data_IF_694964924333
#
_entry.id   IF_694964924333
#
_cell.length_a   1.000
_cell.length_b   1.000
_cell.length_c   1.000
_cell.angle_alpha   90.00
_cell.angle_beta   90.00
_cell.angle_gamma   90.00
#
_symmetry.space_group_name_H-M   'P 1'
#
loop_
_entity.id
_entity.type
_entity.pdbx_description
1 polymer ?
#
# COMPACT_ATOMS: atom_id res chain seq x y z
N UNK A 1 -20.62 -8.73 15.16
CA UNK A 1 -19.56 -8.09 14.33
C UNK A 1 -18.05 -8.74 14.63
N UNK A 2 -17.23 -8.97 13.85
CA UNK A 2 -15.70 -9.16 13.98
C UNK A 2 -15.13 -7.88 15.28
N UNK A 3 -14.55 -8.41 16.18
CA UNK A 3 -13.89 -7.56 17.26
C UNK A 3 -12.64 -6.68 16.73
N UNK A 4 -13.16 -5.19 17.24
CA UNK A 4 -11.97 -4.32 16.73
C UNK A 4 -10.01 -5.05 17.05
N UNK A 5 -9.67 -4.50 16.13
CA UNK A 5 -7.81 -4.80 16.02
C UNK A 5 -7.19 -4.03 17.26
N UNK A 6 -5.99 -5.30 17.36
CA UNK A 6 -5.64 -4.36 18.43
C UNK A 6 -4.57 -2.99 18.86
N UNK A 7 -5.49 -2.50 19.29
CA UNK A 7 -5.22 -0.48 18.55
C UNK A 7 -5.13 0.06 19.86
N UNK A 8 -5.56 -0.11 20.67
CA UNK A 8 -5.04 0.91 22.10
C UNK A 8 -4.34 1.22 22.61
N UNK A 9 -3.05 0.81 21.85
CA UNK A 9 -1.93 1.74 22.39
C UNK A 9 -1.93 3.01 21.54
N UNK A 10 -2.43 2.94 20.67
CA UNK A 10 -2.45 4.37 19.41
C UNK A 10 -3.88 4.76 19.57
N UNK A 11 -4.61 4.70 20.63
CA UNK A 11 -5.72 5.25 20.70
C UNK A 11 -5.65 5.87 21.94
N UNK A 12 -5.30 5.28 23.17
CA UNK A 12 -4.84 5.46 23.96
C UNK A 12 -3.41 6.63 24.32
N UNK A 13 -2.14 6.54 23.52
CA UNK A 13 -1.17 7.52 23.04
C UNK A 13 -1.90 8.96 22.79
N UNK A 14 -3.07 8.99 21.74
CA UNK A 14 -3.67 10.49 21.47
C UNK A 14 -3.43 11.54 22.19
N UNK A 15 -2.90 12.25 22.20
CA UNK A 15 -3.31 13.65 23.26
C UNK A 15 -4.24 14.52 22.63
N UNK A 16 -4.72 13.95 21.81
CA UNK A 16 -6.17 14.79 21.37
C UNK A 16 -5.66 16.46 20.94
N UNK A 17 -3.98 16.52 20.81
CA UNK A 17 -3.83 17.94 20.05
C UNK A 17 -4.02 18.79 19.27
N UNK A 18 -4.35 18.12 18.28
CA UNK A 18 -4.79 18.59 16.77
C UNK A 18 -3.73 19.10 15.73
N UNK A 19 -2.42 18.94 16.12
CA UNK A 19 -1.37 19.03 14.81
C UNK A 19 -1.73 18.53 13.36
N UNK A 20 -2.26 17.34 14.02
CA UNK A 20 -2.30 16.12 12.82
C UNK A 20 -3.59 16.77 11.94
N UNK A 21 -4.22 18.13 12.40
CA UNK A 21 -5.83 18.84 11.44
C UNK A 21 -5.23 19.40 10.22
N UNK A 22 -4.14 20.09 10.73
CA UNK A 22 -3.43 21.34 10.02
C UNK A 22 -2.86 21.00 8.34
N UNK A 23 -2.44 19.41 8.83
CA UNK A 23 -1.06 18.82 7.63
C UNK A 23 -2.33 17.87 7.16
N UNK A 24 -3.70 17.70 7.28
CA UNK A 24 -4.72 16.93 6.65
C UNK A 24 -5.23 17.21 5.50
N UNK A 25 -4.63 16.78 4.43
CA UNK A 25 -5.30 16.74 2.98
C UNK A 25 -6.59 16.28 2.81
N UNK A 26 -6.96 15.38 3.40
CA UNK A 26 -8.87 15.21 3.08
C UNK A 26 -9.55 16.31 3.69
N UNK A 27 -9.01 17.09 5.31
CA UNK A 27 -9.70 18.03 6.09
C UNK A 27 -9.77 19.25 5.20
N UNK A 28 -8.46 19.91 4.31
CA UNK A 28 -8.25 20.84 3.25
C UNK A 28 -9.09 20.58 2.21
N UNK A 29 -9.73 19.49 1.79
CA UNK A 29 -10.97 19.12 1.17
C UNK A 29 -12.25 19.64 1.13
N UNK A 30 -12.65 19.08 2.41
CA UNK A 30 -13.53 18.28 3.75
C UNK A 30 -13.61 18.75 4.70
N UNK A 31 -13.81 20.00 5.21
CA UNK A 31 -13.42 20.43 5.95
C UNK A 31 -14.16 20.21 7.51
N UNK A 32 -14.88 18.73 7.35
CA UNK A 32 -14.97 18.28 9.31
C UNK A 32 -13.76 17.36 9.43
N UNK A 33 -13.69 17.73 10.95
CA UNK A 33 -12.99 17.45 12.32
C UNK A 33 -13.27 15.17 12.11
N UNK A 34 -14.42 14.99 11.54
CA UNK A 34 -14.74 13.84 11.27
C UNK A 34 -13.51 12.88 10.13
N UNK A 35 -12.86 13.42 9.27
CA UNK A 35 -12.08 12.95 8.52
C UNK A 35 -10.85 13.43 8.53
N UNK A 36 -10.32 14.07 9.86
CA UNK A 36 -9.03 14.35 9.90
C UNK A 36 -8.66 12.64 10.88
N UNK A 37 -7.25 13.01 11.59
CA UNK A 37 -6.79 11.97 12.56
C UNK A 37 -7.07 12.02 13.72
N UNK A 38 -7.47 13.12 14.57
CA UNK A 38 -8.03 13.54 15.49
C UNK A 38 -9.57 12.81 15.66
N UNK A 39 -10.06 13.37 14.93
CA UNK A 39 -11.46 12.82 14.58
C UNK A 39 -12.17 11.05 14.46
N UNK A 40 -11.15 10.50 13.61
CA UNK A 40 -10.82 9.34 13.52
C UNK A 40 -10.63 8.36 15.05
N UNK A 41 -9.01 9.04 15.85
CA UNK A 41 -9.05 8.07 16.32
C UNK A 41 -10.13 8.79 17.85
N UNK A 42 -10.82 9.50 18.11
CA UNK A 42 -12.31 9.93 18.78
C UNK A 42 -13.00 9.26 18.38
N UNK A 43 -13.47 8.82 17.52
CA UNK A 43 -14.86 7.48 17.06
C UNK A 43 -14.18 6.51 17.52
N UNK A 44 -13.24 5.96 17.09
CA UNK A 44 -12.33 4.31 17.45
C UNK A 44 -12.66 4.50 18.98
N UNK A 45 -12.22 5.30 19.29
CA UNK A 45 -12.20 5.20 20.73
C UNK A 45 -13.55 5.16 21.40
N UNK A 46 -14.50 5.64 21.00
CA UNK A 46 -16.31 5.78 21.07
C UNK A 46 -16.68 4.03 20.70
N UNK A 47 -16.22 3.74 19.52
CA UNK A 47 -16.57 2.09 19.55
C UNK A 47 -15.90 1.18 20.03
N UNK A 48 -14.38 1.55 20.26
CA UNK A 48 -13.76 0.10 21.72
C UNK A 48 -14.19 0.38 23.13
N UNK A 49 -14.82 1.58 23.51
CA UNK A 49 -15.63 1.69 24.45
C UNK A 49 -17.41 0.80 24.84
N UNK A 50 -17.77 1.53 23.60
CA UNK A 50 -19.27 0.72 23.03
C UNK A 50 -19.19 -0.93 23.14
N UNK A 51 -18.24 -1.27 22.95
CA UNK A 51 -18.45 -2.76 22.78
C UNK A 51 -17.59 -3.14 24.06
N UNK A 52 -17.42 -2.60 25.18
CA UNK A 52 -16.55 -3.20 26.89
C UNK A 52 -17.40 -2.95 27.53
N UNK A 53 -18.75 -1.87 27.61
CA UNK A 53 -19.55 -1.72 28.76
C UNK A 53 -20.02 -2.87 29.48
N UNK A 54 -20.29 -3.39 30.61
CA UNK A 54 -21.26 -4.44 31.22
C UNK A 54 -22.68 -3.97 30.61
N UNK A 55 -23.30 -2.58 30.74
CA UNK A 55 -24.22 -2.02 30.62
C UNK A 55 -24.65 -2.45 28.61
N UNK A 56 -23.80 -1.73 28.06
CA UNK A 56 -23.81 -2.41 26.49
C UNK A 56 -24.44 -4.10 26.45
N UNK A 57 -23.44 -4.77 26.99
CA UNK A 57 -23.49 -5.77 26.90
C UNK A 57 -25.26 -6.73 27.49
N UNK A 58 -25.62 -5.64 28.07
CA UNK A 58 -26.65 -6.17 29.20
C UNK A 58 -27.89 -5.14 28.81
N UNK A 59 -27.65 -4.43 27.44
CA UNK A 59 -28.67 -4.01 26.57
C UNK A 59 -28.43 -4.19 25.16
N UNK A 60 -27.77 -5.10 25.10
CA UNK A 60 -27.70 -5.66 23.29
C UNK A 60 -27.49 -4.66 22.98
N UNK A 61 -26.61 -3.64 22.73
CA UNK A 61 -26.15 -2.69 22.01
C UNK A 61 -24.90 -2.96 21.47
N UNK A 62 -25.10 -3.33 20.03
CA UNK A 62 -23.69 -3.61 19.07
C UNK A 62 -23.64 -2.49 18.80
N UNK A 63 -22.13 -2.31 18.39
CA UNK A 63 -21.22 -1.30 18.43
C UNK A 63 -21.28 -1.25 16.61
N UNK A 64 -22.65 -0.42 15.90
CA UNK A 64 -22.26 -0.37 14.68
C UNK A 64 -21.62 0.54 13.66
N UNK A 65 -21.18 0.20 12.44
CA UNK A 65 -20.46 0.79 11.59
C UNK A 65 -21.28 1.98 11.03
N UNK A 66 -21.31 3.34 11.55
CA UNK A 66 -21.91 4.31 10.47
C UNK A 66 -20.85 4.55 9.42
N UNK A 67 -22.29 4.74 8.36
CA UNK A 67 -21.45 5.13 6.74
C UNK A 67 -20.72 6.27 6.72
N UNK A 68 -20.75 7.54 7.49
CA UNK A 68 -19.86 8.34 7.71
C UNK A 68 -18.67 7.99 8.19
N UNK A 69 -18.26 7.18 9.33
CA UNK A 69 -17.04 6.75 9.55
C UNK A 69 -16.87 5.78 8.33
N UNK A 70 -17.15 4.74 8.17
CA UNK A 70 -16.56 4.20 7.03
C UNK A 70 -16.00 5.44 5.41
N UNK A 71 -16.94 6.33 4.85
CA UNK A 71 -16.46 7.01 4.37
C UNK A 71 -15.15 8.37 4.87
N UNK A 72 -15.45 8.51 5.97
CA UNK A 72 -14.13 9.78 6.33
C UNK A 72 -13.07 8.60 6.47
N UNK A 73 -13.28 7.31 6.78
CA UNK A 73 -11.66 6.34 6.78
C UNK A 73 -11.37 6.28 5.32
N UNK A 74 -12.28 5.85 4.25
CA UNK A 74 -11.93 5.92 2.92
C UNK A 74 -11.50 7.27 2.35
N UNK A 75 -11.73 8.38 3.15
CA UNK A 75 -11.15 9.81 1.86
C UNK A 75 -9.57 9.49 2.54
N UNK A 76 -9.06 9.21 3.29
CA UNK A 76 -7.74 9.47 3.79
C UNK A 76 -7.19 8.57 2.98
N UNK A 77 -5.75 9.81 2.15
CA UNK A 77 -5.01 9.24 1.05
C UNK A 77 -4.12 8.97 1.58
N UNK A 78 -3.35 8.07 2.88
CA UNK A 78 -2.64 7.87 3.14
C UNK A 78 -1.22 8.34 3.37
N UNK A 79 -1.14 9.78 2.83
CA UNK A 79 -0.21 10.17 2.74
C UNK A 79 1.10 10.47 4.01
N UNK A 80 0.76 10.19 5.17
CA UNK A 80 1.46 9.94 6.18
C UNK A 80 1.73 11.46 7.04
N UNK A 81 1.30 12.62 6.27
CA UNK A 81 1.82 13.87 6.88
C UNK A 81 1.21 13.93 8.63
N UNK A 82 0.23 13.33 8.79
CA UNK A 82 -0.29 13.27 10.47
C UNK A 82 0.65 12.63 11.39
N UNK A 83 1.64 11.54 10.75
CA UNK A 83 2.63 11.14 11.50
C UNK A 83 3.86 11.46 11.50
N UNK A 84 3.96 12.35 10.83
CA UNK A 84 5.40 13.14 11.05
C UNK A 84 5.43 14.36 12.16
N UNK A 85 3.76 15.14 12.00
CA UNK A 85 3.66 15.85 13.51
C UNK A 85 3.47 15.69 14.25
N UNK A 86 3.20 13.79 14.77
CA UNK A 86 2.62 13.68 15.61
C UNK A 86 3.77 13.35 16.83
N UNK A 87 3.29 14.17 17.87
CA UNK A 87 4.00 14.05 19.12
C UNK A 87 4.47 12.85 20.17
N UNK A 88 3.45 12.28 20.11
CA UNK A 88 3.12 10.75 20.54
C UNK A 88 4.07 10.02 19.45
N UNK A 89 4.45 10.28 18.14
CA UNK A 89 4.75 8.92 17.42
C UNK A 89 4.04 7.82 16.79
N UNK A 90 2.52 8.31 17.00
CA UNK A 90 1.79 7.11 16.59
C UNK A 90 1.50 6.84 14.96
N UNK A 91 1.78 5.81 15.00
CA UNK A 91 2.02 5.20 13.54
C UNK A 91 0.47 5.09 12.67
N UNK A 92 0.32 6.46 12.17
CA UNK A 92 -1.40 6.57 12.18
C UNK A 92 -1.57 5.72 10.55
N UNK A 93 -0.83 5.49 9.90
CA UNK A 93 -1.41 5.12 8.16
C UNK A 93 -1.49 3.25 8.96
N UNK A 94 -0.69 2.77 9.46
CA UNK A 94 -0.85 1.51 9.95
C UNK A 94 -2.47 1.20 10.76
N UNK A 95 -2.57 2.15 11.34
CA UNK A 95 -3.82 2.31 12.19
C UNK A 95 -4.95 2.13 11.37
N UNK A 96 -5.08 3.26 10.43
CA UNK A 96 -5.74 3.29 8.75
C UNK A 96 -5.89 1.67 8.74
N UNK A 97 -4.69 1.36 8.04
CA UNK A 97 -4.58 0.31 7.42
C UNK A 97 -5.58 -1.05 8.28
N UNK A 98 -4.98 -0.82 9.46
CA UNK A 98 -6.01 -2.12 10.08
C UNK A 98 -7.40 -1.67 10.44
N UNK A 99 -7.51 -0.32 10.45
CA UNK A 99 -9.25 -0.06 10.62
C UNK A 99 -9.96 -0.97 9.18
N UNK A 100 -9.60 -0.20 8.28
CA UNK A 100 -10.12 -0.65 6.97
C UNK A 100 -10.15 -1.95 6.58
N UNK A 101 -8.93 -2.87 6.89
CA UNK A 101 -9.39 -4.23 6.78
C UNK A 101 -10.31 -4.77 8.03
N UNK A 102 -10.58 -4.20 9.20
CA UNK A 102 -12.03 -4.18 9.92
C UNK A 102 -13.16 -4.28 9.63
N UNK A 103 -13.06 -2.81 9.14
CA UNK A 103 -14.08 -2.51 7.85
C UNK A 103 -14.74 -3.50 6.99
N UNK A 104 -13.51 -3.78 6.17
CA UNK A 104 -13.81 -4.94 4.96
C UNK A 104 -14.60 -6.17 6.01
N UNK A 105 -13.61 -6.47 6.80
CA UNK A 105 -13.83 -8.09 8.01
C UNK A 105 -16.04 -8.34 8.19
N UNK A 106 -16.19 -7.21 8.51
CA UNK A 106 -17.27 -6.56 8.92
C UNK A 106 -18.37 -6.24 7.74
N UNK A 107 -18.10 -6.57 6.63
CA UNK A 107 -18.99 -6.29 5.29
C UNK A 107 -19.30 -4.67 5.22
N UNK A 108 -18.78 -3.66 5.82
CA UNK A 108 -18.98 -2.54 5.76
C UNK A 108 -17.89 -1.79 4.49
N UNK A 109 -17.05 -2.35 3.92
CA UNK A 109 -16.24 -2.23 2.78
C UNK A 109 -15.96 -3.35 1.84
N UNK A 110 -14.71 -3.33 1.35
CA UNK A 110 -14.57 -1.55 0.56
C UNK A 110 -15.48 -0.99 -0.13
N UNK A 111 -15.18 -0.03 -0.89
CA UNK A 111 -16.34 0.78 -1.86
C UNK A 111 -16.02 0.14 -3.73
N UNK A 112 -16.87 0.20 -3.67
CA UNK A 112 -17.10 -0.73 -5.13
C UNK A 112 -15.98 -0.78 -5.88
N UNK A 113 -15.66 0.84 -6.33
CA UNK A 113 -14.57 1.14 -6.92
C UNK A 113 -13.63 -0.02 -6.78
N UNK A 114 -13.24 -0.26 -5.40
CA UNK A 114 -11.56 -0.71 -4.30
C UNK A 114 -12.32 -2.38 -5.16
N UNK A 115 -13.54 -2.82 -4.74
CA UNK A 115 -13.72 -4.37 -5.17
C UNK A 115 -13.34 -4.74 -6.33
N UNK A 116 -13.46 -3.53 -7.67
CA UNK A 116 -13.16 -3.46 -8.97
C UNK A 116 -11.46 -3.91 -9.04
N UNK A 117 -10.65 -3.01 -8.40
CA UNK A 117 -9.48 -3.46 -8.19
C UNK A 117 -9.10 -4.60 -7.53
N UNK A 118 -9.93 -4.63 -6.96
CA UNK A 118 -8.95 -6.05 -6.23
C UNK A 118 -9.71 -7.32 -6.74
N UNK A 119 -10.95 -7.53 -7.36
CA UNK A 119 -11.30 -8.43 -8.21
C UNK A 119 -10.37 -8.57 -9.67
N UNK A 120 -9.73 -7.41 -10.24
CA UNK A 120 -8.39 -7.51 -11.47
C UNK A 120 -7.18 -8.12 -10.86
N UNK A 121 -6.77 -7.77 -9.67
CA UNK A 121 -6.06 -8.22 -8.85
C UNK A 121 -5.66 -9.81 -8.78
N UNK A 122 -6.86 -10.12 -8.00
CA UNK A 122 -6.89 -11.85 -8.05
C UNK A 122 -6.98 -12.13 -8.81
N UNK A 123 -7.65 -11.68 -10.56
CA UNK A 123 -7.68 -12.73 -11.69
C UNK A 123 -6.58 -12.37 -12.88
N UNK A 124 -6.26 -11.40 -12.63
CA UNK A 124 -5.12 -10.91 -13.69
C UNK A 124 -3.55 -10.36 -12.96
N UNK A 125 -3.55 -10.76 -12.03
CA UNK A 125 -2.37 -9.95 -10.69
C UNK A 125 -2.26 -8.27 -10.97
N UNK A 126 -2.92 -7.83 -11.65
CA UNK A 126 -2.66 -5.96 -12.01
C UNK A 126 -3.73 -5.46 -11.49
N UNK A 127 -4.05 -4.14 -11.19
CA UNK A 127 -4.97 -3.22 -10.88
C UNK A 127 -5.58 -2.94 -11.66
N UNK A 128 -5.38 -3.19 -13.03
CA UNK A 128 -6.20 -2.95 -14.41
C UNK A 128 -6.95 -4.05 -15.22
N UNK A 129 -6.83 -5.06 -14.68
CA UNK A 129 -7.34 -6.21 -15.33
C UNK A 129 -6.91 -6.61 -16.83
N UNK A 130 -5.57 -6.22 -16.96
CA UNK A 130 -5.16 -6.19 -18.13
C UNK A 130 -4.69 -7.82 -18.56
N UNK A 131 -4.31 -8.22 -20.06
CA UNK A 131 -3.62 -9.46 -20.14
C UNK A 131 -2.13 -9.23 -19.78
N UNK A 132 -1.60 -10.64 -18.40
CA UNK A 132 -0.28 -10.53 -18.07
C UNK A 132 0.49 -10.70 -19.32
N UNK A 133 0.06 -11.01 -20.28
CA UNK A 133 1.21 -11.50 -21.49
C UNK A 133 1.70 -10.16 -22.16
N UNK A 134 1.04 -8.96 -21.53
CA UNK A 134 1.05 -7.48 -21.98
C UNK A 134 1.99 -7.27 -20.93
N UNK A 135 2.28 -7.66 -20.36
CA UNK A 135 3.26 -6.75 -19.25
C UNK A 135 4.48 -6.10 -19.52
N UNK A 136 5.19 -6.69 -20.16
CA UNK A 136 6.45 -6.51 -20.18
C UNK A 136 6.48 -5.93 -21.83
N UNK A 137 5.40 -5.33 -22.50
CA UNK A 137 5.31 -4.87 -24.05
C UNK A 137 6.29 -3.78 -23.73
N UNK A 138 6.25 -2.80 -22.75
CA UNK A 138 6.84 -1.66 -22.53
C UNK A 138 9.00 -1.63 -23.19
N UNK A 139 9.22 -2.85 -22.55
CA UNK A 139 10.51 -3.04 -23.10
C UNK A 139 10.79 -2.58 -23.85
N UNK A 140 12.72 -1.67 -24.05
CA UNK A 140 12.64 -1.13 -25.30
C UNK A 140 13.42 -2.94 -26.35
N UNK A 141 13.06 -2.55 -27.17
CA UNK A 141 13.34 -3.13 -28.16
C UNK A 141 15.13 -3.52 -28.29
N UNK A 142 15.90 -2.58 -28.67
CA UNK A 142 17.87 -2.39 -28.18
C UNK A 142 18.39 -2.62 -26.98
N UNK A 143 17.36 -2.79 -26.13
CA UNK A 143 17.75 -3.57 -24.38
C UNK A 143 17.70 -5.08 -24.88
N UNK A 144 19.09 -5.91 -24.61
CA UNK A 144 19.23 -6.83 -24.56
C UNK A 144 18.35 -7.51 -22.61
N UNK A 145 18.02 -8.08 -22.84
CA UNK A 145 17.41 -9.14 -21.03
C UNK A 145 18.76 -9.96 -21.04
N UNK A 146 19.36 -9.82 -19.92
CA UNK A 146 20.18 -10.36 -19.29
C UNK A 146 19.94 -11.79 -18.70
N UNK A 147 20.30 -13.00 -19.13
CA UNK A 147 19.95 -14.10 -18.38
C UNK A 147 21.19 -14.19 -16.86
N UNK A 148 22.02 -13.22 -16.81
CA UNK A 148 22.08 -12.88 -14.91
C UNK A 148 22.47 -11.49 -14.87
N UNK A 149 21.01 -11.41 -14.39
CA UNK A 149 21.09 -9.94 -14.29
C UNK A 149 21.80 -8.78 -12.52
N UNK A 150 22.16 -7.74 -12.86
CA UNK A 150 22.29 -7.40 -11.78
C UNK A 150 21.47 -6.66 -10.93
N UNK A 151 20.51 -6.71 -11.80
CA UNK A 151 18.95 -5.59 -11.46
C UNK A 151 17.93 -6.25 -12.00
N UNK A 152 16.84 -6.46 -11.22
CA UNK A 152 15.39 -6.55 -11.43
C UNK A 152 14.80 -5.70 -11.43
N UNK A 153 14.33 -5.46 -12.48
CA UNK A 153 13.37 -4.04 -12.87
C UNK A 153 11.84 -4.41 -12.88
N UNK A 154 10.99 -3.42 -11.64
CA UNK A 154 9.63 -3.82 -11.21
C UNK A 154 9.34 -2.91 -11.94
N UNK A 155 8.56 -2.76 -12.89
CA UNK A 155 7.80 -1.80 -13.84
C UNK A 155 6.29 -1.45 -13.32
N UNK A 156 5.87 -2.18 -12.21
CA UNK A 156 4.12 -2.22 -11.75
C UNK A 156 3.34 -1.68 -12.67
N UNK A 157 2.03 -2.12 -11.86
CA UNK A 157 0.65 -1.86 -12.87
C UNK A 157 0.79 -1.06 -13.69
N UNK A 158 0.91 0.41 -13.56
CA UNK A 158 0.78 1.55 -13.86
C UNK A 158 1.76 1.83 -14.76
N UNK A 159 3.25 1.42 -14.62
CA UNK A 159 4.44 1.06 -15.78
C UNK A 159 3.86 0.26 -16.93
N UNK A 160 3.40 -0.73 -16.27
CA UNK A 160 3.54 -1.51 -17.49
C UNK A 160 2.11 -1.52 -18.70
N UNK A 161 0.89 -1.32 -18.04
CA UNK A 161 -0.25 -0.77 -18.40
C UNK A 161 -0.78 0.43 -19.20
N UNK A 162 -0.65 1.62 -18.72
CA UNK A 162 -0.85 3.22 -18.39
C UNK A 162 0.32 4.12 -19.01
N UNK A 163 1.31 4.24 -18.11
CA UNK A 163 2.60 4.94 -18.48
C UNK A 163 4.06 4.20 -19.04
N UNK A 164 3.93 3.44 -20.12
CA UNK A 164 4.89 2.72 -20.09
C UNK A 164 6.54 3.43 -20.57
N UNK A 165 5.91 4.74 -20.94
CA UNK A 165 7.19 5.32 -21.29
C UNK A 165 8.01 5.79 -20.03
N UNK A 166 7.49 5.26 -19.05
CA UNK A 166 8.47 5.57 -17.83
C UNK A 166 9.12 4.65 -17.32
N UNK A 167 8.48 3.54 -17.51
CA UNK A 167 9.91 2.17 -17.24
C UNK A 167 10.54 1.71 -18.42
N UNK A 168 10.09 2.20 -19.42
CA UNK A 168 11.28 2.55 -21.05
C UNK A 168 12.73 3.48 -20.89
N UNK A 169 12.27 4.30 -20.43
CA UNK A 169 12.74 5.46 -19.83
C UNK A 169 13.67 5.01 -19.21
N UNK A 170 13.42 4.65 -17.85
CA UNK A 170 14.07 4.00 -16.95
C UNK A 170 14.98 2.93 -17.34
N UNK A 171 14.68 2.07 -17.89
CA UNK A 171 15.42 0.90 -18.71
C UNK A 171 16.38 1.04 -19.47
N UNK A 172 16.46 2.13 -20.58
CA UNK A 172 17.38 2.76 -21.06
C UNK A 172 18.28 3.27 -21.07
N UNK A 173 18.25 4.30 -19.61
CA UNK A 173 18.72 4.98 -19.00
C UNK A 173 20.09 4.33 -18.29
N UNK A 174 19.38 2.86 -17.64
CA UNK A 174 20.04 1.89 -16.63
C UNK A 174 21.07 1.07 -17.46
N UNK A 175 20.55 1.28 -18.86
CA UNK A 175 21.38 0.23 -19.79
C UNK A 175 22.46 1.10 -20.66
N UNK A 176 22.15 2.04 -20.82
CA UNK A 176 23.53 3.32 -21.42
C UNK A 176 24.66 3.42 -19.67
N UNK A 177 23.79 3.21 -19.01
CA UNK A 177 25.05 3.16 -17.31
C UNK A 177 25.74 1.87 -17.52
N UNK A 178 25.58 0.53 -18.94
CA UNK A 178 25.93 -0.42 -18.40
C UNK A 178 25.49 -1.52 -17.49
N UNK A 179 24.16 -1.51 -17.24
CA UNK A 179 23.72 -2.03 -16.18
C UNK A 179 22.69 -2.83 -16.87
N UNK A 180 23.31 -4.08 -16.17
CA UNK A 180 22.79 -5.51 -16.58
C UNK A 180 21.56 -6.22 -15.80
N UNK A 181 20.49 -6.02 -16.82
CA UNK A 181 19.24 -6.46 -16.24
C UNK A 181 18.10 -7.27 -16.98
N UNK A 182 17.20 -7.80 -15.85
CA UNK A 182 15.58 -7.92 -16.48
C UNK A 182 14.58 -7.35 -15.91
N UNK A 183 13.38 -8.12 -16.43
CA UNK A 183 12.09 -7.82 -15.70
C UNK A 183 11.75 -9.14 -15.52
N UNK A 184 10.34 -9.16 -14.71
CA UNK A 184 9.42 -10.28 -14.34
C UNK A 184 8.84 -10.74 -15.26
N UNK A 185 8.45 -9.87 -16.49
CA UNK A 185 7.64 -9.79 -17.23
C UNK A 185 5.80 -10.74 -16.84
N UNK A 186 5.54 -11.33 -17.53
CA UNK A 186 4.36 -11.82 -17.42
C UNK A 186 4.19 -12.43 -15.93
N UNK A 187 4.99 -13.19 -15.06
CA UNK A 187 5.59 -13.09 -14.09
C UNK A 187 5.25 -12.15 -13.14
N UNK A 188 4.92 -10.75 -13.39
CA UNK A 188 5.07 -9.74 -12.16
C UNK A 188 3.31 -9.53 -11.62
N UNK A 189 3.33 -9.90 -10.08
CA UNK A 189 2.06 -9.35 -9.91
C UNK A 189 1.79 -7.71 -9.48
N UNK A 190 1.26 -7.77 -8.58
CA UNK A 190 1.07 -6.11 -8.12
C UNK A 190 1.77 -6.10 -6.85
N UNK A 191 2.38 -5.05 -6.44
CA UNK A 191 3.03 -4.75 -5.32
C UNK A 191 1.79 -5.03 -4.33
N UNK A 192 0.86 -4.43 -4.33
CA UNK A 192 -0.17 -4.90 -3.43
C UNK A 192 -0.49 -3.52 -2.41
N UNK A 193 -0.08 -2.91 -2.89
CA UNK A 193 0.00 -0.90 -2.28
C UNK A 193 -1.42 -0.82 -2.34
N UNK A 194 -2.75 -0.94 -3.34
CA UNK A 194 -3.97 -0.59 -3.72
C UNK A 194 -4.75 -1.70 -2.61
N UNK A 195 -4.61 -3.20 -2.29
CA UNK A 195 -4.74 -3.55 -1.44
C UNK A 195 -4.89 -3.15 0.06
N UNK A 196 -3.20 -3.13 0.39
CA UNK A 196 -3.29 -2.46 1.98
C UNK A 196 -4.18 -1.59 1.89
N UNK A 197 -4.19 -0.57 1.07
CA UNK A 197 -4.71 0.66 1.47
C UNK A 197 -6.21 0.89 1.26
N UNK A 198 -6.84 -0.50 1.14
CA UNK A 198 -7.90 -0.61 0.44
C UNK A 198 -8.92 -1.71 1.76
N UNK A 199 -8.09 -2.56 2.75
CA UNK A 199 -8.60 -3.02 3.40
C UNK A 199 -8.32 -4.37 3.20
N UNK A 200 -7.66 -5.30 1.88
CA UNK A 200 -7.73 -6.81 1.47
C UNK A 200 -6.71 -7.29 2.08
N UNK A 201 -6.58 -8.03 3.12
CA UNK A 201 -4.99 -8.19 3.72
C UNK A 201 -4.48 -9.87 2.87
N UNK A 202 -5.69 -10.50 2.77
CA UNK A 202 -5.42 -12.26 2.43
C UNK A 202 -4.61 -11.86 0.93
N UNK A 203 -4.82 -10.69 0.23
CA UNK A 203 -4.99 -10.80 -1.23
C UNK A 203 -3.43 -10.07 -0.82
N UNK A 204 -3.18 -9.50 -0.37
CA UNK A 204 -2.39 -8.58 -0.17
C UNK A 204 -1.26 -9.32 -0.03
N UNK A 205 -1.16 -10.69 1.20
CA UNK A 205 -0.63 -11.81 1.00
C UNK A 205 -0.18 -12.36 -0.03
N UNK A 206 -1.06 -12.92 -0.50
CA UNK A 206 -0.51 -13.48 -2.00
C UNK A 206 -0.20 -12.75 -2.89
N UNK A 207 -0.05 -11.58 -3.15
CA UNK A 207 0.62 -10.70 -3.89
C UNK A 207 2.24 -10.88 -3.30
N UNK A 208 2.27 -10.66 -2.20
CA UNK A 208 3.73 -10.42 -1.49
C UNK A 208 4.22 -11.37 -1.64
N UNK A 209 3.82 -12.79 -1.77
CA UNK A 209 4.23 -13.83 -1.53
C UNK A 209 4.97 -14.38 -3.42
N UNK A 210 4.27 -13.65 -3.96
CA UNK A 210 4.13 -14.33 -5.50
C UNK A 210 5.23 -12.98 -6.13
N UNK A 211 5.47 -11.80 -5.33
CA UNK A 211 6.78 -10.87 -5.98
C UNK A 211 7.89 -11.57 -5.32
N UNK A 212 8.06 -11.51 -4.17
CA UNK A 212 9.18 -12.59 -3.53
C UNK A 212 9.69 -13.60 -4.01
N UNK A 213 9.35 -14.48 -4.19
CA UNK A 213 9.72 -15.46 -4.77
C UNK A 213 9.91 -15.34 -5.96
N UNK A 214 9.33 -15.10 -7.06
CA UNK A 214 9.78 -14.57 -8.26
C UNK A 214 10.94 -13.78 -8.41
N UNK A 215 11.22 -12.90 -7.73
CA UNK A 215 12.16 -11.61 -7.58
C UNK A 215 13.24 -12.74 -7.58
N UNK A 216 13.59 -13.39 -6.22
CA UNK A 216 14.56 -14.03 -5.41
C UNK A 216 14.86 -15.10 -7.21
N UNK A 217 14.05 -15.76 -7.57
CA UNK A 217 14.10 -16.70 -8.75
C UNK A 217 14.95 -15.71 -9.75
N UNK A 218 15.00 -15.13 -9.62
CA UNK A 218 16.05 -14.09 -10.54
C UNK A 218 17.14 -14.16 -10.45
N UNK A 219 17.53 -14.14 -9.37
CA UNK A 219 19.02 -14.16 -9.12
C UNK A 219 19.45 -13.03 -8.87
N UNK A 220 18.65 -11.53 -9.08
CA UNK A 220 19.57 -10.36 -9.09
C UNK A 220 19.82 -10.04 -7.49
N UNK A 221 21.20 -9.34 -7.56
CA UNK A 221 20.78 -8.43 -6.16
C UNK A 221 20.24 -7.22 -6.03
N UNK A 222 19.96 -6.55 -7.05
CA UNK A 222 19.03 -5.15 -6.43
C UNK A 222 17.60 -5.30 -7.34
N UNK A 223 16.68 -4.74 -6.74
CA UNK A 223 15.50 -4.28 -7.47
C UNK A 223 15.26 -2.73 -7.57
N UNK A 224 14.80 -2.48 -8.67
CA UNK A 224 14.49 -0.71 -8.96
C UNK A 224 13.37 -0.82 -9.55
N UNK A 225 12.63 0.43 -9.43
CA UNK A 225 10.90 0.69 -9.47
C UNK A 225 11.61 2.12 -9.94
N UNK A 226 10.39 2.66 -10.80
CA UNK A 226 10.10 4.01 -10.68
C UNK A 226 9.00 4.50 -10.42
N UNK A 227 7.63 3.18 -9.36
CA UNK A 227 6.89 3.85 -8.48
C UNK A 227 7.23 3.93 -7.13
N UNK A 228 7.11 5.35 -6.37
CA UNK A 228 7.10 5.15 -5.09
C UNK A 228 6.39 4.42 -4.13
N UNK A 229 5.18 4.19 -5.08
CA UNK A 229 4.22 3.32 -3.89
C UNK A 229 4.30 1.95 -3.81
N UNK A 230 5.11 1.42 -5.32
CA UNK A 230 5.56 -0.21 -5.37
C UNK A 230 6.85 0.31 -4.04
N UNK A 231 7.71 1.22 -5.02
CA UNK A 231 8.86 1.01 -3.83
C UNK A 231 8.73 1.04 -2.70
N UNK A 232 7.67 1.80 -1.63
CA UNK A 232 7.33 1.85 -0.67
C UNK A 232 6.91 0.66 0.02
N UNK A 233 6.17 0.00 -0.40
CA UNK A 233 5.18 -1.42 -0.59
C UNK A 233 6.43 -2.75 -0.52
N UNK A 234 6.96 -3.09 -1.11
CA UNK A 234 8.15 -3.66 -1.70
C UNK A 234 9.02 -3.41 -0.37
N UNK A 235 10.07 -2.32 -0.56
CA UNK A 235 10.88 -2.18 0.63
C UNK A 235 10.64 -2.31 2.17
N UNK A 236 9.18 -1.90 2.66
CA UNK A 236 8.80 -1.42 4.13
C UNK A 236 7.80 -2.08 4.28
N UNK A 237 6.44 -2.32 3.65
CA UNK A 237 5.54 -2.92 3.80
C UNK A 237 5.35 -4.31 3.93
N UNK A 238 6.12 -5.16 3.48
CA UNK A 238 6.07 -6.46 3.08
C UNK A 238 6.58 -7.17 3.98
N UNK A 239 7.86 -6.19 4.82
CA UNK A 239 8.56 -6.85 6.09
C UNK A 239 7.75 -6.81 6.89
N UNK A 240 6.73 -6.13 7.08
CA UNK A 240 5.25 -6.27 8.17
C UNK A 240 4.56 -7.38 8.14
N UNK A 241 3.67 -7.60 6.81
CA UNK A 241 3.29 -8.38 6.93
C UNK A 241 3.47 -10.06 6.52
N UNK A 242 4.74 -10.33 5.67
CA UNK A 242 4.98 -11.27 5.07
C UNK A 242 6.66 -11.71 5.48
N UNK A 243 7.21 -11.20 4.28
CA UNK A 243 8.68 -10.68 4.22
C UNK A 243 9.28 -9.75 3.35
N UNK A 244 10.45 -10.23 3.60
CA UNK A 244 11.38 -9.21 2.78
C UNK A 244 11.83 -9.66 1.13
N UNK A 245 11.74 -8.87 0.23
CA UNK A 245 12.54 -9.42 -0.91
C UNK A 245 14.11 -10.02 -0.55
N UNK A 246 14.94 -10.55 -1.20
CA UNK A 246 16.33 -11.00 -0.96
C UNK A 246 17.45 -10.03 -1.78
N UNK A 247 16.51 -9.39 -2.51
CA UNK A 247 17.40 -7.89 -3.10
C UNK A 247 16.95 -6.97 -2.09
N UNK A 248 18.26 -5.41 -2.56
CA UNK A 248 18.32 -4.79 -1.90
C UNK A 248 17.60 -3.54 -3.17
N UNK A 249 16.35 -2.83 -2.08
CA UNK A 249 15.26 -2.42 -3.06
C UNK A 249 15.22 -0.79 -3.62
N UNK A 250 15.57 -0.43 -4.32
CA UNK A 250 15.29 0.93 -4.89
C UNK A 250 14.54 1.85 -5.71
N UNK A 251 14.79 2.73 -5.34
CA UNK A 251 13.74 3.92 -6.24
C UNK A 251 14.58 3.81 -7.10
N UNK A 252 14.38 4.13 -8.38
CA UNK A 252 14.77 4.69 -9.67
C UNK A 252 16.15 5.83 -9.29
N UNK A 253 15.83 7.07 -8.77
CA UNK A 253 16.01 7.74 -8.02
C UNK A 253 17.54 7.77 -7.55
N UNK A 254 17.60 6.38 -6.03
CA UNK A 254 18.07 5.98 -5.53
C UNK A 254 19.53 6.06 -6.10
N UNK A 255 19.01 4.59 -7.10
CA UNK A 255 19.49 3.62 -7.66
C UNK A 255 20.54 4.36 -9.21
N UNK A 256 20.20 5.45 -9.54
CA UNK A 256 21.00 6.54 -10.47
C UNK A 256 21.81 7.03 -9.70
N UNK A 257 21.53 7.82 -8.27
CA UNK A 257 22.21 8.64 -7.55
C UNK A 257 23.69 7.51 -6.98
N UNK A 258 23.25 6.37 -6.78
CA UNK A 258 24.32 5.40 -6.72
C UNK A 258 25.58 4.86 -7.91
N UNK A 259 24.92 5.26 -9.40
CA UNK A 259 25.61 5.07 -10.15
C UNK A 259 26.11 6.02 -10.57
N UNK A 260 26.22 7.63 -9.77
CA UNK A 260 27.27 8.33 -10.24
C UNK A 260 28.18 8.83 -9.36
N UNK A 261 27.74 8.44 -7.74
CA UNK A 261 28.92 8.20 -6.70
C UNK A 261 29.74 7.13 -6.70
#
# INVERSE_FOLDING_TARGET
MVKLPRIQKEITACLQCGYCIDVCEAHNQTPWESVTPRGKIYYITQLDKAGSGAEDKLLGRDVQLSPEFVDAMYKCTGCGNCEVVCHAKIHLVDLWEKMRDWIVANGAGPLPAHRGIAGNIASKHNSFGEDPKKRDAWWPADVERSATPDVVFFAGCTGSYRMQQIPKAGVTVLARAGVKMNCLGEKEYCCSSPLLRTGNPNLSLMCAEAVVEKADGIGAKDMVMTCSGCYKTVSSDFGRFYAKVGQNVYHFSQYVERLIN
#
